data_IF_892713032369
#
_entry.id   IF_892713032369
#
_cell.length_a   1.000
_cell.length_b   1.000
_cell.length_c   1.000
_cell.angle_alpha   90.00
_cell.angle_beta   90.00
_cell.angle_gamma   90.00
#
_symmetry.space_group_name_H-M   'P 1'
#
loop_
_entity.id
_entity.type
_entity.pdbx_description
1 polymer ?
#
# COMPACT_ATOMS: atom_id res chain seq x y z
N UNK A 1 4.91 -15.68 -13.81
CA UNK A 1 3.54 -15.96 -12.98
C UNK A 1 3.07 -15.08 -12.37
N UNK A 2 1.76 -15.08 -11.85
CA UNK A 2 0.97 -13.82 -11.29
C UNK A 2 1.96 -13.66 -9.84
N UNK A 3 1.91 -12.75 -9.15
CA UNK A 3 2.72 -12.31 -7.96
C UNK A 3 1.04 -13.02 -6.98
N UNK A 4 0.42 -13.05 -7.18
CA UNK A 4 -0.99 -13.75 -6.30
C UNK A 4 -0.46 -15.17 -6.04
N UNK A 5 -0.16 -16.02 -6.67
CA UNK A 5 0.39 -16.96 -6.15
C UNK A 5 1.42 -17.39 -4.30
N UNK A 6 2.34 -16.40 -4.77
CA UNK A 6 3.24 -16.53 -4.16
C UNK A 6 2.29 -15.70 -2.48
N UNK A 7 1.42 -15.54 -2.75
CA UNK A 7 0.65 -15.09 -1.60
C UNK A 7 -0.04 -15.81 -1.31
N UNK A 8 -1.08 -16.47 -1.94
CA UNK A 8 -1.28 -17.68 -1.70
C UNK A 8 -1.34 -18.57 -1.10
N UNK A 9 0.10 -19.12 -1.35
CA UNK A 9 0.98 -20.03 -0.83
C UNK A 9 1.66 -19.65 0.51
N UNK A 10 1.72 -18.66 0.56
CA UNK A 10 2.53 -17.77 2.27
C UNK A 10 2.06 -16.80 2.81
N UNK A 11 0.35 -16.89 3.14
CA UNK A 11 -0.43 -16.00 3.26
C UNK A 11 0.27 -15.82 5.07
N UNK A 12 0.46 -16.93 5.95
CA UNK A 12 0.38 -16.51 7.34
C UNK A 12 1.90 -16.10 7.84
N UNK A 13 2.91 -16.95 6.60
CA UNK A 13 4.48 -16.55 6.63
C UNK A 13 4.46 -14.63 6.43
N UNK A 14 3.87 -14.30 5.27
CA UNK A 14 3.63 -13.04 5.07
C UNK A 14 2.79 -12.07 6.30
N UNK A 15 1.45 -12.77 6.77
CA UNK A 15 1.06 -11.88 7.87
C UNK A 15 1.74 -11.90 9.31
N UNK A 16 2.92 -12.73 9.89
CA UNK A 16 3.67 -13.16 10.73
C UNK A 16 4.51 -12.09 10.89
N UNK A 17 4.99 -11.20 9.41
CA UNK A 17 6.06 -10.04 9.18
C UNK A 17 5.52 -8.90 10.44
N UNK A 18 4.41 -8.99 10.34
CA UNK A 18 3.56 -7.34 11.28
C UNK A 18 3.98 -7.69 12.36
N UNK A 19 3.94 -9.35 13.19
CA UNK A 19 4.33 -9.55 14.36
C UNK A 19 5.27 -9.16 14.74
N UNK A 20 6.51 -9.85 14.28
CA UNK A 20 7.59 -9.67 14.44
C UNK A 20 8.75 -8.27 14.17
N UNK A 21 7.79 -7.61 13.74
CA UNK A 21 8.28 -6.16 13.86
C UNK A 21 7.33 -5.04 14.11
N UNK A 22 6.52 -5.56 14.86
CA UNK A 22 4.74 -4.83 15.25
C UNK A 22 5.65 -3.23 15.37
N UNK A 23 6.78 -3.13 16.23
CA UNK A 23 6.90 -1.48 16.06
C UNK A 23 6.88 -0.91 15.25
N UNK A 24 7.99 -1.33 13.84
CA UNK A 24 7.52 -1.10 12.77
C UNK A 24 6.08 -0.57 11.69
N UNK A 25 5.28 -1.56 12.14
CA UNK A 25 3.81 -1.90 11.57
C UNK A 25 3.46 -0.76 12.76
N UNK A 26 3.36 -0.43 13.87
CA UNK A 26 2.66 0.36 14.03
C UNK A 26 3.23 1.79 13.74
N UNK A 27 4.16 2.10 13.25
CA UNK A 27 4.76 3.25 13.02
C UNK A 27 4.18 3.43 11.26
N UNK A 28 3.92 2.58 10.60
CA UNK A 28 3.35 2.42 9.14
C UNK A 28 1.81 2.54 9.32
N UNK A 29 1.24 1.70 10.36
CA UNK A 29 -0.27 2.16 10.87
C UNK A 29 -1.04 3.68 11.10
N UNK A 30 0.30 4.07 11.77
CA UNK A 30 -0.20 5.80 12.08
C UNK A 30 0.11 6.81 11.53
N UNK A 31 1.01 6.26 9.98
CA UNK A 31 1.00 7.48 9.06
C UNK A 31 -0.11 7.12 8.27
N UNK A 32 -1.01 6.09 7.67
CA UNK A 32 -2.27 5.88 7.22
C UNK A 32 -3.29 6.42 7.98
N UNK A 33 -3.41 6.64 8.92
CA UNK A 33 -4.11 7.29 9.95
C UNK A 33 -4.58 8.55 10.11
N UNK A 34 -3.23 9.15 10.04
CA UNK A 34 -2.85 10.27 9.79
C UNK A 34 -3.58 11.16 8.69
N UNK A 35 -3.87 10.23 7.41
CA UNK A 35 -4.24 10.56 6.43
C UNK A 35 -6.25 10.53 6.53
N UNK A 36 -6.69 9.96 7.27
CA UNK A 36 -8.02 10.08 7.67
C UNK A 36 -8.86 9.44 6.11
N UNK A 37 -9.43 8.23 6.15
CA UNK A 37 -10.10 7.58 5.27
C UNK A 37 -11.14 7.02 6.01
N UNK A 38 -12.61 7.77 5.48
CA UNK A 38 -13.78 6.90 5.76
C UNK A 38 -14.50 6.30 4.91
N UNK A 39 -15.28 5.15 4.89
CA UNK A 39 -15.81 4.77 3.72
C UNK A 39 -14.86 4.42 2.72
N UNK A 40 -13.69 3.63 2.88
CA UNK A 40 -12.31 3.19 1.98
C UNK A 40 -12.74 2.15 1.31
N UNK A 41 -12.25 1.75 0.19
CA UNK A 41 -12.09 0.62 -0.13
C UNK A 41 -10.63 0.33 0.12
N UNK A 42 -9.55 -0.48 0.23
CA UNK A 42 -8.74 -1.36 0.20
C UNK A 42 -8.03 -2.24 -0.66
N UNK A 43 -7.34 -1.70 -1.81
CA UNK A 43 -7.02 -2.36 -3.31
C UNK A 43 -5.94 -3.07 -3.11
N UNK A 44 -5.80 -4.54 -2.72
CA UNK A 44 -4.94 -5.28 -2.21
C UNK A 44 -4.27 -5.30 -1.09
N UNK A 45 -5.62 -5.74 -0.59
CA UNK A 45 -6.02 -5.56 1.20
C UNK A 45 -5.37 -6.27 2.00
N UNK A 46 -4.52 -7.65 0.94
CA UNK A 46 -4.05 -8.83 2.11
C UNK A 46 -4.95 -9.73 3.08
N UNK A 47 -4.24 -9.59 4.15
CA UNK A 47 -4.71 -10.09 4.93
C UNK A 47 -5.11 -8.76 5.86
N UNK A 48 -5.29 -7.78 5.38
CA UNK A 48 -6.20 -6.68 6.22
C UNK A 48 -5.82 -5.66 6.93
N UNK A 49 -4.32 -6.20 7.66
CA UNK A 49 -3.54 -6.23 8.70
C UNK A 49 -3.92 -3.80 8.90
N UNK A 50 -3.98 -3.41 7.71
CA UNK A 50 -4.10 -1.84 7.46
C UNK A 50 -5.38 -1.77 7.66
N UNK A 51 -6.23 -2.43 7.01
CA UNK A 51 -7.80 -2.03 6.99
C UNK A 51 -8.25 -2.16 8.71
N UNK A 52 -7.72 -2.19 9.82
CA UNK A 52 -7.96 -2.58 11.04
C UNK A 52 -8.12 -0.42 11.86
N UNK A 53 -9.39 -0.14 11.35
CA UNK A 53 -9.01 0.89 12.24
C UNK A 53 -8.70 2.21 11.66
N UNK A 54 -9.19 2.46 10.08
CA UNK A 54 -8.82 3.11 8.74
C UNK A 54 -9.71 3.77 8.29
N UNK A 55 -11.20 2.99 8.82
CA UNK A 55 -12.16 3.73 7.33
C UNK A 55 -12.67 2.77 6.79
N UNK A 56 -11.60 1.50 6.77
CA UNK A 56 -11.95 0.57 5.36
C UNK A 56 -13.49 -0.43 5.63
N UNK A 57 -14.09 -0.34 4.70
CA UNK A 57 -15.17 -1.08 5.03
C UNK A 57 -15.09 -2.27 3.77
N UNK A 58 -14.01 -2.28 2.62
CA UNK A 58 -14.38 -3.24 1.53
C UNK A 58 -13.03 -3.45 1.32
N UNK A 59 -12.40 -4.60 1.44
CA UNK A 59 -11.03 -4.83 0.46
C UNK A 59 -11.09 -5.91 -0.58
N UNK A 60 -10.17 -5.76 -1.67
CA UNK A 60 -10.38 -6.59 -2.93
C UNK A 60 -8.64 -7.21 -2.59
N UNK A 61 -8.47 -8.50 -3.23
CA UNK A 61 -7.20 -8.96 -3.02
C UNK A 61 -7.30 -10.03 -4.14
N UNK A 62 -6.31 -10.76 -5.04
CA UNK A 62 -6.57 -11.66 -6.01
C UNK A 62 -6.07 -13.11 -5.48
N UNK A 63 -5.54 -12.74 -3.81
CA UNK A 63 -5.15 -14.11 -3.59
C UNK A 63 -6.07 -14.43 -2.16
N UNK A 64 -7.39 -15.22 -2.31
CA UNK A 64 -8.33 -16.18 -1.71
C UNK A 64 -8.08 -16.13 0.07
N UNK A 65 -6.50 -16.95 0.29
CA UNK A 65 -5.32 -16.97 1.30
C UNK A 65 -5.33 -15.87 1.88
N UNK A 66 -4.91 -14.83 1.55
CA UNK A 66 -4.88 -13.37 2.48
C UNK A 66 -5.96 -13.44 2.82
N UNK A 67 -7.23 -13.20 2.00
CA UNK A 67 -8.73 -12.85 2.23
C UNK A 67 -9.39 -13.55 3.06
N UNK A 68 -8.84 -14.96 3.43
CA UNK A 68 -9.10 -15.73 4.93
C UNK A 68 -9.27 -15.01 6.00
N UNK A 69 -7.98 -14.44 5.93
CA UNK A 69 -7.27 -13.55 7.31
C UNK A 69 -7.68 -12.55 7.59
N UNK A 70 -8.48 -11.61 6.50
CA UNK A 70 -8.41 -10.66 6.71
C UNK A 70 -10.22 -10.47 7.60
N UNK A 71 -10.18 -9.64 8.35
CA UNK A 71 -10.87 -8.98 9.44
C UNK A 71 -12.25 -9.17 8.91
N UNK A 72 -13.09 -10.18 9.56
CA UNK A 72 -14.77 -10.30 9.17
C UNK A 72 -15.36 -8.80 9.08
N UNK A 73 -14.90 -7.62 9.52
CA UNK A 73 -15.85 -6.54 10.02
C UNK A 73 -15.52 -5.65 8.40
N UNK A 74 -14.81 -6.17 7.08
CA UNK A 74 -14.94 -5.19 6.08
C UNK A 74 -15.26 -6.64 4.98
N UNK A 75 -15.96 -5.95 4.16
CA UNK A 75 -16.44 -6.82 3.26
C UNK A 75 -15.22 -7.46 2.01
N UNK A 76 -15.07 -8.51 1.76
CA UNK A 76 -13.72 -8.87 1.56
C UNK A 76 -14.29 -9.85 0.01
N UNK A 77 -13.41 -9.34 -0.80
CA UNK A 77 -13.74 -9.28 -2.48
C UNK A 77 -12.84 -9.47 -3.13
N UNK A 78 -12.61 -10.84 -3.87
CA UNK A 78 -11.53 -11.96 -4.62
C UNK A 78 -11.49 -10.97 -5.80
N UNK A 79 -10.56 -10.39 -6.27
CA UNK A 79 -10.21 -9.55 -7.39
C UNK A 79 -9.04 -8.86 -8.07
N UNK A 80 -8.81 -8.39 -9.02
CA UNK A 80 -7.47 -7.88 -8.88
C UNK A 80 -7.95 -6.26 -8.94
N UNK A 81 -6.69 -5.50 -8.94
CA UNK A 81 -6.71 -3.76 -8.74
C UNK A 81 -7.03 -3.04 -10.12
N UNK A 82 -6.78 -4.05 -11.39
CA UNK A 82 -7.00 -3.12 -12.83
C UNK A 82 -8.59 -3.84 -13.51
N UNK A 83 -9.59 -4.14 -12.72
CA UNK A 83 -10.57 -4.54 -12.72
C UNK A 83 -11.69 -5.10 -11.49
N UNK A 84 -11.76 -3.17 -11.01
CA UNK A 84 -12.66 -3.76 -10.06
C UNK A 84 -13.96 -3.81 -9.89
N UNK A 85 -14.78 -4.50 -9.41
CA UNK A 85 -16.30 -5.13 -9.31
C UNK A 85 -17.23 -4.11 -8.57
N UNK A 86 -16.80 -2.55 -8.94
CA UNK A 86 -17.48 -1.78 -8.28
C UNK A 86 -18.25 -0.62 -8.88
N UNK A 87 -19.21 0.18 -8.90
CA UNK A 87 -19.76 1.11 -9.37
C UNK A 87 -18.52 2.34 -9.62
N UNK A 88 -18.95 3.10 -10.11
CA UNK A 88 -18.70 4.56 -10.04
C UNK A 88 -18.97 5.13 -8.99
N UNK A 89 -17.95 5.72 -8.46
CA UNK A 89 -18.00 6.66 -6.70
C UNK A 89 -18.92 5.99 -6.03
N UNK A 90 -18.59 4.72 -5.64
CA UNK A 90 -18.82 3.91 -4.81
C UNK A 90 -18.37 4.20 -3.21
N UNK A 91 -16.99 4.55 -3.35
CA UNK A 91 -16.18 4.80 -1.66
C UNK A 91 -15.66 6.26 -1.78
N UNK A 92 -15.86 6.80 -0.46
CA UNK A 92 -15.33 8.31 -0.60
C UNK A 92 -13.16 8.39 -0.87
N UNK A 93 -12.84 7.30 -0.63
CA UNK A 93 -11.67 6.97 -0.76
C UNK A 93 -11.07 5.56 -1.36
N UNK A 94 -10.17 5.78 -1.83
CA UNK A 94 -9.51 4.28 -2.25
C UNK A 94 -7.75 4.13 -1.79
N UNK A 95 -7.55 3.11 -1.18
CA UNK A 95 -6.14 3.13 -0.35
C UNK A 95 -5.13 1.80 -0.94
N UNK A 96 -4.10 2.14 -1.80
CA UNK A 96 -3.56 1.25 -2.11
C UNK A 96 -2.13 1.81 -1.16
N UNK A 97 -1.76 0.13 0.13
CA UNK A 97 -1.01 -0.08 0.88
C UNK A 97 0.27 -1.13 1.10
N UNK A 98 1.58 -0.44 0.20
CA UNK A 98 2.33 -1.53 -0.48
C UNK A 98 1.63 -2.55 -1.52
N UNK A 99 0.87 -1.98 -2.20
CA UNK A 99 0.24 -2.40 -2.79
C UNK A 99 0.73 -2.19 -4.72
N UNK A 100 0.70 -1.16 -4.68
CA UNK A 100 1.40 -0.52 -6.08
C UNK A 100 2.85 -1.17 -6.88
N UNK A 101 3.99 -1.61 -6.00
CA UNK A 101 4.89 -2.54 -6.31
C UNK A 101 4.67 -3.98 -6.90
N UNK A 102 3.32 -4.29 -6.70
CA UNK A 102 2.65 -5.63 -7.05
C UNK A 102 1.87 -5.77 -8.06
N UNK A 103 1.24 -5.03 -8.86
CA UNK A 103 0.54 -4.90 -9.76
C UNK A 103 0.69 -5.03 -10.89
N UNK A 104 0.58 -5.47 -12.13
CA UNK A 104 1.28 -5.79 -13.32
C UNK A 104 1.13 -4.19 -14.11
N UNK A 105 -0.40 -3.89 -13.84
CA UNK A 105 -0.68 -2.70 -14.44
C UNK A 105 -0.79 -1.85 -13.26
N UNK A 106 -0.28 -0.51 -12.72
CA UNK A 106 -0.41 0.28 -12.16
C UNK A 106 -0.75 1.66 -12.48
N UNK A 107 -0.55 1.44 -13.62
CA UNK A 107 -1.53 2.96 -14.25
C UNK A 107 -3.33 2.55 -14.24
N UNK A 108 -3.70 1.20 -15.00
CA UNK A 108 -4.75 0.69 -14.66
C UNK A 108 -5.58 0.73 -13.25
N UNK A 109 -4.68 0.64 -12.52
CA UNK A 109 -5.28 -0.09 -11.41
C UNK A 109 -5.72 1.71 -10.50
N UNK A 110 -4.99 2.36 -11.17
CA UNK A 110 -5.22 3.62 -10.09
C UNK A 110 -6.44 4.43 -11.12
N UNK A 111 -6.10 4.74 -12.56
CA UNK A 111 -7.58 4.50 -13.69
C UNK A 111 -8.67 3.81 -12.66
N UNK A 112 -8.97 3.03 -12.25
CA UNK A 112 -9.95 2.38 -11.60
C UNK A 112 -10.11 2.98 -10.12
N UNK A 113 -9.15 2.93 -8.89
CA UNK A 113 -9.07 3.96 -8.17
C UNK A 113 -9.95 5.16 -7.98
N UNK A 114 -9.23 5.99 -9.25
CA UNK A 114 -10.35 7.72 -9.76
C UNK A 114 -11.66 7.06 -10.48
N UNK A 115 -11.66 6.12 -11.61
CA UNK A 115 -13.88 5.78 -11.06
C UNK A 115 -14.12 5.66 -9.99
N UNK A 116 -13.68 5.04 -8.79
CA UNK A 116 -14.67 4.30 -8.07
C UNK A 116 -14.64 5.41 -6.04
N UNK A 117 -13.22 6.92 -6.18
CA UNK A 117 -12.83 7.18 -5.43
C UNK A 117 -12.80 8.92 -5.93
N UNK A 118 -12.73 9.78 -4.79
CA UNK A 118 -12.58 11.48 -5.35
C UNK A 118 -11.51 11.37 -4.47
N UNK A 119 -11.05 10.17 -3.56
CA UNK A 119 -9.32 10.39 -2.53
C UNK A 119 -8.99 9.23 -3.41
N UNK A 120 -7.30 9.31 -3.30
CA UNK A 120 -6.51 8.36 -3.25
C UNK A 120 -5.76 8.59 -2.30
N UNK A 121 -5.26 7.06 -1.17
CA UNK A 121 -4.38 7.09 -0.63
C UNK A 121 -2.76 6.18 -1.33
N UNK A 122 -1.72 6.26 -1.09
CA UNK A 122 -0.72 5.27 -1.66
C UNK A 122 0.37 5.50 -0.66
N UNK A 123 0.69 4.14 -0.27
CA UNK A 123 1.36 4.23 0.65
C UNK A 123 2.49 3.20 -0.01
N UNK A 124 4.10 3.39 0.68
CA UNK A 124 4.89 2.53 -0.50
C UNK A 124 5.92 2.58 0.57
N UNK A 125 7.00 1.76 0.10
CA UNK A 125 8.31 1.80 0.45
C UNK A 125 9.31 2.38 -0.78
N UNK A 126 9.72 3.56 -0.60
CA UNK A 126 10.28 4.11 -2.30
C UNK A 126 11.73 3.64 -2.69
N UNK A 127 12.14 2.90 -3.49
CA UNK A 127 12.62 2.69 -4.50
C UNK A 127 14.03 3.85 -3.71
N UNK A 128 14.40 4.75 -3.91
CA UNK A 128 15.08 5.02 -3.38
C UNK A 128 16.20 5.18 -1.51
N UNK A 129 15.12 4.74 -0.82
CA UNK A 129 15.14 5.12 0.28
C UNK A 129 16.34 3.68 1.01
N UNK A 130 16.93 3.90 1.99
CA UNK A 130 17.60 2.43 2.55
C UNK A 130 16.75 1.62 2.88
N UNK A 131 15.61 1.59 2.85
CA UNK A 131 14.65 0.22 2.59
C UNK A 131 14.33 -0.31 1.26
N UNK A 132 13.65 0.55 0.69
CA UNK A 132 13.79 0.15 -0.93
C UNK A 132 14.84 -0.60 -1.05
N UNK A 133 16.47 0.05 -1.23
CA UNK A 133 17.28 -0.08 -1.60
C UNK A 133 17.60 -1.72 -0.97
N UNK A 134 17.10 -2.06 -0.17
CA UNK A 134 17.95 -3.09 0.95
C UNK A 134 16.41 -4.31 0.04
N UNK A 135 15.27 -3.70 0.18
CA UNK A 135 13.75 -5.13 -0.54
C UNK A 135 14.21 -5.57 -1.99
N UNK A 136 14.73 -4.49 -2.83
CA UNK A 136 15.13 -4.20 -4.43
C UNK A 136 15.98 -5.52 -4.33
N UNK A 137 17.26 -5.50 -3.58
CA UNK A 137 18.51 -6.13 -3.67
C UNK A 137 18.08 -8.00 -3.29
N UNK A 138 17.57 -8.21 -1.86
CA UNK A 138 16.57 -9.16 -1.69
C UNK A 138 15.59 -9.60 -2.36
N UNK A 139 15.11 -8.62 -3.19
CA UNK A 139 14.31 -9.27 -4.51
C UNK A 139 15.08 -10.09 -5.58
N UNK A 140 16.56 -9.62 -6.21
CA UNK A 140 17.08 -10.33 -7.06
C UNK A 140 18.28 -11.01 -6.52
N UNK A 141 18.20 -11.24 -4.82
CA UNK A 141 19.04 -12.81 -4.37
C UNK A 141 17.48 -13.73 -4.10
N UNK A 142 16.26 -13.81 -5.09
CA UNK A 142 15.49 -14.26 -4.83
C UNK A 142 14.57 -14.37 -3.42
N UNK A 143 14.25 -13.49 -2.99
CA UNK A 143 13.35 -13.24 -1.81
C UNK A 143 12.03 -13.60 -2.34
N UNK A 144 10.72 -14.51 -1.75
CA UNK A 144 9.70 -15.18 -2.68
C UNK A 144 8.64 -13.73 -2.77
N UNK A 145 8.74 -12.73 -2.00
CA UNK A 145 7.72 -12.12 -1.72
C UNK A 145 8.54 -10.64 -2.92
N UNK A 146 9.93 -9.83 -2.40
CA UNK A 146 10.24 -8.96 -3.27
C UNK A 146 10.78 -9.70 -4.53
N UNK A 147 10.73 -10.65 -5.11
CA UNK A 147 11.53 -10.63 -6.51
C UNK A 147 10.39 -10.74 -7.25
N UNK A 148 9.31 -10.49 -6.93
CA UNK A 148 7.76 -10.03 -7.72
C UNK A 148 7.50 -8.39 -7.66
N UNK A 149 8.46 -7.95 -6.85
CA UNK A 149 8.13 -5.87 -6.21
C UNK A 149 8.75 -5.29 -7.16
N UNK A 150 7.79 -4.82 -7.84
CA UNK A 150 8.57 -3.29 -8.90
C UNK A 150 8.62 -1.75 -7.88
N UNK A 151 9.38 -1.58 -6.91
CA UNK A 151 9.41 -0.49 -6.54
C UNK A 151 9.39 0.47 -7.18
N UNK A 152 8.97 1.92 -6.55
CA UNK A 152 8.65 2.95 -7.12
C UNK A 152 9.35 4.17 -6.26
N UNK A 153 10.14 4.97 -7.03
CA UNK A 153 9.82 6.56 -6.53
C UNK A 153 8.87 7.05 -6.08
N UNK A 154 8.96 7.91 -4.98
CA UNK A 154 7.90 9.06 -4.79
C UNK A 154 7.33 9.77 -6.06
N UNK A 155 8.47 10.41 -6.39
CA UNK A 155 7.85 11.37 -7.81
C UNK A 155 7.12 10.58 -8.80
N UNK A 156 7.43 9.10 -9.04
CA UNK A 156 7.41 7.72 -10.15
C UNK A 156 5.55 8.05 -9.64
N UNK A 157 5.16 7.10 -8.49
CA UNK A 157 3.95 7.35 -8.44
C UNK A 157 3.11 8.52 -8.33
N UNK A 158 3.71 9.75 -7.71
CA UNK A 158 3.09 11.39 -7.85
C UNK A 158 2.78 11.10 -9.90
N UNK A 159 3.76 10.46 -10.54
CA UNK A 159 3.30 10.93 -12.07
C UNK A 159 2.38 10.04 -12.81
N UNK A 160 2.15 8.66 -11.96
CA UNK A 160 1.36 7.47 -11.85
C UNK A 160 0.07 8.10 -11.91
N UNK A 161 -0.08 8.56 -10.52
CA UNK A 161 -1.61 8.81 -10.19
C UNK A 161 -2.06 10.11 -10.95
N UNK A 162 -1.10 11.39 -11.22
CA UNK A 162 -1.30 12.52 -12.27
C UNK A 162 -1.84 12.03 -13.60
N UNK A 163 -1.38 10.97 -14.21
CA UNK A 163 -2.08 10.37 -15.45
C UNK A 163 -3.37 9.71 -15.38
N UNK A 164 -3.98 9.70 -13.77
CA UNK A 164 -5.16 8.92 -13.22
C UNK A 164 -6.52 9.89 -13.07
N UNK A 165 -5.44 10.75 -13.11
CA UNK A 165 -6.86 12.43 -12.84
C UNK A 165 -6.51 12.69 -11.06
N UNK A 166 -5.06 12.10 -10.68
CA UNK A 166 -4.93 12.64 -9.26
C UNK A 166 -4.03 13.67 -8.95
N UNK A 167 -4.18 14.63 -8.13
CA UNK A 167 -3.26 15.73 -7.70
C UNK A 167 -2.88 15.40 -6.64
N UNK A 168 -1.35 15.61 -5.92
CA UNK A 168 -0.47 15.04 -4.62
C UNK A 168 -1.36 16.46 -3.76
N UNK A 169 -1.91 15.78 -2.51
CA UNK A 169 -2.13 17.15 -1.30
C UNK A 169 -1.37 17.56 -0.11
N UNK A 170 -1.05 15.83 0.38
CA UNK A 170 0.25 15.81 1.74
C UNK A 170 1.10 14.89 1.49
N UNK A 171 2.29 14.48 2.05
CA UNK A 171 2.80 13.39 2.40
C UNK A 171 3.41 12.92 3.79
N UNK A 172 2.48 12.00 4.61
CA UNK A 172 3.09 11.46 5.42
C UNK A 172 4.07 9.99 5.41
N UNK A 173 5.55 10.88 6.17
CA UNK A 173 6.65 9.93 6.07
C UNK A 173 6.64 8.94 7.32
N UNK A 174 7.83 7.75 7.99
CA UNK A 174 8.14 7.67 8.77
C UNK A 174 8.91 6.37 8.47
N UNK A 175 10.12 5.79 9.00
CA UNK A 175 10.98 5.02 9.06
C UNK A 175 12.26 5.66 8.67
N UNK A 176 12.33 6.95 9.07
CA UNK A 176 13.31 7.90 8.96
C UNK A 176 15.29 6.76 9.41
N UNK A 177 14.99 5.75 9.33
CA UNK A 177 16.43 5.21 9.97
C UNK A 177 16.33 3.81 9.40
N UNK A 178 17.50 3.49 9.35
CA UNK A 178 18.00 2.64 8.30
C UNK A 178 17.33 0.96 8.92
N UNK A 179 17.22 0.04 8.02
CA UNK A 179 16.71 -1.26 7.98
C UNK A 179 17.68 -1.99 8.98
N UNK A 180 17.22 -2.64 9.84
CA UNK A 180 17.83 -3.25 10.99
C UNK A 180 17.41 -3.15 12.61
N UNK A 181 17.10 -1.74 12.57
CA UNK A 181 16.44 -0.96 13.85
C UNK A 181 15.51 -1.47 13.80
N UNK A 182 14.52 -1.82 15.33
CA UNK A 182 13.36 -2.38 15.20
C UNK A 182 12.42 -1.20 16.81
N UNK A 183 12.39 0.09 16.15
CA UNK A 183 11.60 1.31 16.23
C UNK A 183 10.51 1.97 16.76
N UNK A 184 9.50 2.08 17.21
CA UNK A 184 8.74 3.07 16.84
C UNK A 184 8.94 4.91 16.27
N UNK A 185 8.58 4.79 15.41
CA UNK A 185 8.84 6.29 14.92
C UNK A 185 7.40 6.88 14.75
N UNK A 186 6.98 8.28 15.62
CA UNK A 186 5.89 9.61 15.00
C UNK A 186 6.20 9.28 13.34
N UNK A 187 4.82 8.92 12.82
CA UNK A 187 4.50 9.74 11.08
C UNK A 187 4.61 10.99 11.22
N UNK A 188 5.28 12.01 10.36
CA UNK A 188 5.11 13.23 10.25
C UNK A 188 4.89 13.68 8.80
N UNK A 189 4.33 14.95 8.59
CA UNK A 189 4.21 15.11 7.24
C UNK A 189 5.44 16.13 6.63
N UNK A 190 5.78 15.73 5.33
CA UNK A 190 7.35 15.91 5.04
C UNK A 190 7.13 16.21 3.48
N UNK A 191 8.10 17.12 2.93
CA UNK A 191 8.28 17.58 1.53
C UNK A 191 8.83 16.12 0.58
N UNK A 192 8.57 16.02 -0.66
CA UNK A 192 9.17 14.97 -1.41
C UNK A 192 10.15 14.64 -1.18
N UNK A 193 11.49 15.66 -1.33
CA UNK A 193 13.21 15.18 -0.94
C UNK A 193 12.80 14.15 -0.15
N UNK A 194 12.25 14.60 1.18
CA UNK A 194 12.59 14.04 2.54
C UNK A 194 11.59 12.74 2.26
N UNK A 195 10.50 12.59 2.13
CA UNK A 195 9.65 11.07 1.10
C UNK A 195 10.94 10.32 0.62
N UNK A 196 11.27 10.33 0.10
CA UNK A 196 12.42 9.40 -0.87
C UNK A 196 13.01 9.06 0.28
N UNK A 197 13.84 9.09 1.24
CA UNK A 197 15.01 8.71 2.03
C UNK A 197 14.44 8.00 3.17
N UNK A 198 12.72 8.53 3.29
CA UNK A 198 11.88 7.40 4.41
C UNK A 198 11.67 5.86 3.68
N UNK A 199 11.44 4.94 5.03
CA UNK A 199 11.44 3.83 4.53
C UNK A 199 9.74 3.19 4.35
N UNK A 200 8.78 4.23 4.92
CA UNK A 200 7.34 4.00 4.54
C UNK A 200 6.84 5.53 4.42
N UNK A 201 6.75 5.82 3.33
CA UNK A 201 5.44 6.92 2.77
C UNK A 201 4.35 6.95 2.46
N UNK A 202 3.54 7.43 2.67
CA UNK A 202 1.63 7.92 2.18
C UNK A 202 2.02 9.20 1.37
N UNK A 203 1.42 9.38 0.74
CA UNK A 203 0.65 10.35 -0.21
C UNK A 203 -0.75 10.15 -0.61
N UNK A 204 -1.27 11.56 -0.04
CA UNK A 204 -2.75 11.48 -0.01
C UNK A 204 -2.98 12.39 -1.32
N UNK A 205 -4.04 11.56 -2.52
CA UNK A 205 -4.51 12.24 -3.71
C UNK A 205 -5.65 12.76 -3.37
N UNK A 206 -6.12 14.29 -4.03
CA UNK A 206 -7.55 14.33 -4.55
C UNK A 206 -7.70 14.22 -6.07
N UNK A 207 -8.53 14.35 -6.35
CA UNK A 207 -9.42 13.60 -7.94
C UNK A 207 -9.24 15.89 -8.47
N UNK A 208 -8.68 15.82 -9.16
CA UNK A 208 -8.61 17.99 -10.69
C UNK A 208 -10.04 17.37 -10.91
#
# INVERSE_FOLDING_TARGET
MSSSRIFDEKAEKYDSWYERNRLIYLSELEAVRMLGCEKAVEIGVGTGRFARGTGVIAGIDPSIAMLKLAPSSIHRVQGVGEHLPFRSRAFACSMLIVTLCFVDDPLRVLEEASRISEKLIVCMVPRESPWGKLYSRLGREGHPFYSHARFYSVGEAIELASKAGFKPRRIISTLSYPPGEKRFEKPREVRLEEAESCGFTCIEFVKE
#
